data_IF_493634536982
#
_entry.id   IF_493634536982
#
_cell.length_a   1.000
_cell.length_b   1.000
_cell.length_c   1.000
_cell.angle_alpha   90.00
_cell.angle_beta   90.00
_cell.angle_gamma   90.00
#
_symmetry.space_group_name_H-M   'P 1'
#
loop_
_entity.id
_entity.type
_entity.pdbx_description
1 polymer ?
#
# COMPACT_ATOMS: atom_id res chain seq x y z
N UNK A 1 -10.15 15.63 -20.33
CA UNK A 1 -8.42 15.59 -20.62
C UNK A 1 -7.56 15.11 -19.59
N UNK A 2 -6.53 14.79 -19.44
CA UNK A 2 -5.81 14.63 -18.00
C UNK A 2 -5.38 16.15 -18.38
N UNK A 3 -4.99 16.79 -16.86
CA UNK A 3 -4.83 17.49 -16.56
C UNK A 3 -3.61 17.77 -16.13
N UNK A 4 -2.13 18.30 -16.34
CA UNK A 4 -1.23 18.64 -16.61
C UNK A 4 -0.71 19.61 -15.13
N UNK A 5 -0.52 19.40 -13.79
CA UNK A 5 -0.70 19.85 -12.79
C UNK A 5 1.41 20.74 -12.44
N UNK A 6 2.06 20.39 -13.30
CA UNK A 6 3.53 20.39 -13.29
C UNK A 6 3.76 22.28 -13.17
N UNK A 7 2.85 23.31 -13.70
CA UNK A 7 3.44 24.38 -13.36
C UNK A 7 2.28 25.13 -12.39
N UNK A 8 1.39 24.62 -12.53
CA UNK A 8 0.98 24.88 -11.06
C UNK A 8 0.51 24.22 -9.69
N UNK A 9 0.55 23.41 -9.65
CA UNK A 9 0.95 22.56 -8.49
C UNK A 9 -0.80 21.93 -7.93
N UNK A 10 0.03 21.65 -7.12
CA UNK A 10 -1.83 20.87 -6.46
C UNK A 10 -2.78 21.57 -5.85
N UNK A 11 -1.86 23.45 -5.45
CA UNK A 11 -2.49 24.23 -4.72
C UNK A 11 -3.55 25.00 -5.63
N UNK A 12 -3.61 24.19 -7.25
CA UNK A 12 -5.10 24.96 -8.59
C UNK A 12 -6.29 24.49 -8.50
N UNK A 13 -6.08 22.95 -7.49
CA UNK A 13 -7.38 22.22 -7.27
C UNK A 13 -7.51 21.64 -6.12
N UNK A 14 -6.79 22.13 -4.89
CA UNK A 14 -6.99 21.89 -4.15
C UNK A 14 -8.08 22.24 -3.04
N UNK A 15 -9.11 23.37 -3.24
CA UNK A 15 -10.07 23.53 -2.55
C UNK A 15 -11.48 22.89 -3.45
N UNK A 16 -11.27 22.18 -4.29
CA UNK A 16 -11.92 21.28 -4.90
C UNK A 16 -12.43 19.92 -3.82
N UNK A 17 -11.62 19.74 -3.28
CA UNK A 17 -11.46 18.38 -2.60
C UNK A 17 -11.84 18.90 -1.16
N UNK A 18 -12.27 18.29 -0.48
CA UNK A 18 -12.45 17.80 1.34
C UNK A 18 -11.45 17.04 1.63
N UNK A 19 -11.24 15.92 1.41
CA UNK A 19 -10.55 14.79 1.70
C UNK A 19 -9.66 14.42 0.85
N UNK A 20 -8.03 14.03 1.46
CA UNK A 20 -6.49 13.61 0.44
C UNK A 20 -6.24 11.94 1.27
N UNK A 21 -6.54 11.44 0.18
CA UNK A 21 -5.95 9.76 0.19
C UNK A 21 -4.45 10.48 -0.38
N UNK A 22 -3.42 10.19 0.40
CA UNK A 22 -1.94 10.74 -0.08
C UNK A 22 -1.05 9.05 0.30
N UNK A 23 -0.32 8.69 -0.74
CA UNK A 23 0.47 7.36 -0.73
C UNK A 23 1.73 7.95 0.22
N UNK A 24 2.23 6.89 0.69
CA UNK A 24 3.85 7.54 1.43
C UNK A 24 5.17 7.73 0.95
N UNK A 25 5.10 6.03 -0.02
CA UNK A 25 6.01 5.46 -0.60
C UNK A 25 6.17 6.00 -1.94
N UNK A 26 7.65 6.49 -2.78
CA UNK A 26 7.49 7.18 -4.09
C UNK A 26 6.47 9.00 -4.00
N UNK A 27 5.80 8.87 -3.03
CA UNK A 27 5.19 10.42 -2.49
C UNK A 27 5.46 10.98 -1.74
N UNK A 28 5.68 10.61 -0.65
CA UNK A 28 6.15 11.43 0.55
C UNK A 28 7.97 11.36 1.10
N UNK A 29 8.22 9.57 0.41
CA UNK A 29 9.55 9.68 1.01
C UNK A 29 10.03 8.37 -0.42
N UNK A 30 11.17 7.97 -0.13
CA UNK A 30 11.86 7.01 -1.46
C UNK A 30 12.46 5.84 -0.58
N UNK A 31 11.86 5.53 0.75
CA UNK A 31 12.85 4.59 2.01
C UNK A 31 13.84 5.45 2.72
N UNK A 32 14.85 6.33 1.58
CA UNK A 32 15.62 6.77 2.82
C UNK A 32 15.45 8.00 3.29
N UNK A 33 14.76 9.00 2.48
CA UNK A 33 14.13 10.25 2.84
C UNK A 33 13.05 10.61 2.67
N UNK A 34 12.53 12.10 3.27
CA UNK A 34 11.27 12.68 2.92
C UNK A 34 11.80 13.78 1.82
N UNK A 35 10.47 13.65 1.27
CA UNK A 35 10.60 14.58 0.03
C UNK A 35 10.17 15.95 0.82
N UNK A 36 11.14 16.88 0.48
CA UNK A 36 11.05 18.95 1.15
C UNK A 36 9.34 19.01 0.31
N UNK A 37 9.52 19.15 -0.84
CA UNK A 37 8.11 19.56 -1.54
C UNK A 37 6.70 19.13 -1.00
N UNK A 38 7.05 17.63 -0.98
CA UNK A 38 5.58 17.05 -0.04
C UNK A 38 5.39 16.95 1.05
N UNK A 39 6.27 17.22 2.01
CA UNK A 39 6.02 18.07 3.68
C UNK A 39 5.74 19.58 3.71
N UNK A 40 6.10 20.05 2.35
CA UNK A 40 5.56 21.21 2.20
C UNK A 40 4.01 21.29 1.92
N UNK A 41 3.55 20.51 1.19
CA UNK A 41 2.61 20.37 0.78
C UNK A 41 1.35 19.65 1.81
N UNK A 42 1.68 18.63 2.52
CA UNK A 42 1.09 18.49 3.85
C UNK A 42 0.32 19.53 5.34
N UNK A 43 1.70 20.20 5.02
CA UNK A 43 1.60 21.59 5.91
C UNK A 43 0.91 22.79 5.45
N UNK A 44 0.66 22.89 4.06
CA UNK A 44 -0.59 23.38 3.59
C UNK A 44 -1.39 23.11 3.39
N UNK A 45 -2.04 22.16 3.55
CA UNK A 45 -3.42 21.22 3.03
C UNK A 45 -3.59 20.88 4.70
N UNK A 46 -2.96 21.12 6.13
CA UNK A 46 -3.29 21.48 7.51
C UNK A 46 -3.79 22.87 7.44
N UNK A 47 -2.82 23.94 7.08
CA UNK A 47 -3.45 25.43 7.34
C UNK A 47 -4.62 25.71 6.03
N UNK A 48 -5.03 24.99 5.43
CA UNK A 48 -6.09 24.81 5.15
C UNK A 48 -7.41 24.23 5.68
N UNK A 49 -7.28 23.70 6.05
CA UNK A 49 -7.79 23.08 7.10
C UNK A 49 -8.44 21.83 6.80
N UNK A 50 -7.98 21.26 5.17
CA UNK A 50 -8.36 19.86 4.54
C UNK A 50 -7.79 18.86 5.50
N UNK A 51 -8.37 17.63 5.64
CA UNK A 51 -8.68 16.33 5.97
C UNK A 51 -7.56 15.64 4.81
N UNK A 52 -6.67 14.75 5.29
CA UNK A 52 -6.03 14.36 4.47
C UNK A 52 -5.39 12.39 5.24
N UNK A 53 -5.12 11.68 5.29
CA UNK A 53 -4.98 10.56 5.15
C UNK A 53 -3.68 10.22 4.68
N UNK A 54 -2.57 9.48 5.18
CA UNK A 54 -1.18 9.45 4.52
C UNK A 54 -2.02 7.53 4.66
N UNK A 55 -1.88 6.85 3.65
CA UNK A 55 -2.49 5.98 3.03
C UNK A 55 -1.40 4.80 2.51
N UNK A 56 -0.72 3.66 3.24
CA UNK A 56 0.02 2.88 2.65
C UNK A 56 0.02 1.53 2.61
N UNK A 57 0.51 1.11 1.86
CA UNK A 57 0.04 -0.50 1.65
C UNK A 57 1.39 -1.31 2.81
N UNK A 58 2.15 -0.53 3.41
CA UNK A 58 3.10 -1.42 4.29
C UNK A 58 1.99 -2.29 4.84
N UNK A 59 2.61 -3.37 5.36
CA UNK A 59 2.43 -4.76 5.72
C UNK A 59 2.48 -4.16 7.74
N UNK A 60 2.56 -3.72 7.84
CA UNK A 60 3.14 -3.44 9.32
C UNK A 60 1.95 -2.53 10.46
N UNK A 61 1.69 -2.52 11.57
CA UNK A 61 0.85 -1.47 12.27
C UNK A 61 1.18 0.12 12.00
N UNK A 62 0.66 0.59 12.03
CA UNK A 62 0.14 2.19 12.27
C UNK A 62 1.64 3.01 12.89
N UNK A 63 1.40 2.17 14.31
CA UNK A 63 2.62 2.69 15.36
C UNK A 63 4.18 2.30 14.55
N UNK A 64 4.34 1.03 13.94
CA UNK A 64 5.92 1.30 13.61
C UNK A 64 5.80 1.66 12.22
N UNK A 65 5.32 2.25 11.49
CA UNK A 65 5.33 3.42 10.26
C UNK A 65 5.23 4.65 11.20
N UNK A 66 4.90 5.02 11.64
CA UNK A 66 4.96 6.05 12.37
C UNK A 66 6.77 6.24 13.17
N UNK A 67 6.93 5.39 13.73
CA UNK A 67 8.64 5.53 14.33
C UNK A 67 9.34 5.05 13.27
N UNK A 68 9.48 4.39 11.61
CA UNK A 68 10.10 5.18 10.96
C UNK A 68 9.82 6.38 10.72
N UNK A 69 8.78 6.59 10.31
CA UNK A 69 8.92 8.61 9.69
C UNK A 69 8.87 9.11 10.45
N UNK A 70 9.11 9.13 11.99
CA UNK A 70 10.06 9.73 13.23
C UNK A 70 11.64 9.50 13.06
N UNK A 71 12.05 8.76 12.70
CA UNK A 71 13.58 8.44 11.96
C UNK A 71 13.88 9.39 11.09
N UNK A 72 12.99 10.21 9.85
CA UNK A 72 13.50 10.26 8.63
C UNK A 72 13.19 12.01 9.33
N UNK A 73 12.42 12.02 10.63
CA UNK A 73 12.15 14.10 10.73
C UNK A 73 10.81 14.33 10.27
N UNK A 74 9.75 13.28 10.54
CA UNK A 74 8.91 13.61 10.18
C UNK A 74 7.93 14.15 11.44
N UNK A 75 7.20 15.19 11.38
CA UNK A 75 6.38 15.83 12.73
C UNK A 75 5.56 14.87 13.23
N UNK A 76 4.90 14.79 14.11
CA UNK A 76 4.39 13.83 14.94
C UNK A 76 2.81 14.48 14.42
N UNK A 77 2.66 15.79 14.45
CA UNK A 77 1.34 16.46 13.31
C UNK A 77 1.14 16.03 12.19
N UNK A 78 2.06 15.28 11.57
CA UNK A 78 1.55 14.93 10.05
C UNK A 78 1.44 13.16 10.36
N UNK A 79 2.42 12.15 10.75
CA UNK A 79 2.48 11.23 10.72
C UNK A 79 1.22 11.00 11.78
N UNK A 80 0.42 11.58 12.62
CA UNK A 80 -0.76 11.16 13.15
C UNK A 80 -2.02 10.53 12.20
N UNK A 81 -1.89 11.02 10.86
CA UNK A 81 -2.75 10.62 9.90
C UNK A 81 -2.52 9.35 8.81
N UNK A 82 -1.06 8.57 9.32
CA UNK A 82 -0.99 7.42 8.81
C UNK A 82 -2.27 6.58 9.31
N UNK A 83 -2.15 6.01 7.81
CA UNK A 83 -3.28 4.27 8.05
C UNK A 83 -2.54 3.42 7.39
N UNK A 84 -2.15 2.24 7.59
CA UNK A 84 -1.43 0.99 7.16
C UNK A 84 -2.21 0.07 6.64
N UNK A 85 -1.98 -0.43 5.75
CA UNK A 85 -2.70 -2.06 5.12
C UNK A 85 -2.67 -2.90 6.53
N UNK A 86 -1.56 -3.00 6.95
CA UNK A 86 -0.60 -3.61 8.25
C UNK A 86 -1.99 -3.87 9.23
N UNK A 87 -2.47 -2.00 9.64
CA UNK A 87 -3.37 -1.89 10.47
C UNK A 87 -4.85 -2.51 10.17
N UNK A 88 -5.54 -2.31 8.98
CA UNK A 88 -6.57 -2.98 8.52
C UNK A 88 -6.70 -4.48 8.32
N UNK A 89 -5.62 -4.86 8.24
CA UNK A 89 -5.42 -6.52 8.42
C UNK A 89 -4.97 -6.92 9.66
N UNK A 90 -4.87 -6.00 10.93
CA UNK A 90 -4.26 -6.54 12.08
C UNK A 90 -5.93 -6.21 12.60
N UNK A 91 -6.89 -5.46 12.46
CA UNK A 91 -8.40 -4.99 12.84
C UNK A 91 -9.33 -6.79 12.54
N UNK A 92 -9.06 -7.22 11.25
CA UNK A 92 -9.76 -8.29 10.73
C UNK A 92 -8.78 -9.32 11.56
N UNK A 93 -7.82 -9.43 11.33
CA UNK A 93 -6.81 -10.97 12.36
C UNK A 93 -7.39 -11.06 13.75
N UNK A 94 -7.91 -9.57 14.03
CA UNK A 94 -8.16 -9.81 15.65
C UNK A 94 -9.76 -10.15 16.01
N UNK A 95 -9.88 -10.15 14.74
CA UNK A 95 -11.87 -10.75 14.79
C UNK A 95 -12.44 -11.82 14.36
N UNK A 96 -11.45 -11.95 13.13
CA UNK A 96 -12.03 -13.47 12.48
C UNK A 96 -11.00 -14.32 12.63
N UNK A 97 -9.63 -14.60 13.22
CA UNK A 97 -8.53 -15.41 12.60
C UNK A 97 -8.31 -15.42 14.02
N UNK A 98 -8.20 -14.80 15.31
CA UNK A 98 -7.85 -14.26 16.43
C UNK A 98 -7.21 -15.99 17.40
N UNK A 99 -7.81 -16.80 16.86
CA UNK A 99 -7.57 -18.08 17.35
C UNK A 99 -6.61 -19.44 16.48
N UNK A 100 -6.20 -18.64 15.27
CA UNK A 100 -7.03 -19.69 14.45
C UNK A 100 -4.73 -19.77 14.09
N UNK A 101 -4.32 -21.15 13.97
CA UNK A 101 -2.66 -21.12 13.49
C UNK A 101 -2.43 -20.52 11.99
N UNK A 102 -1.71 -20.05 12.38
CA UNK A 102 -0.62 -19.00 11.18
C UNK A 102 0.22 -19.78 10.75
N UNK A 103 0.74 -19.64 9.37
CA UNK A 103 2.49 -19.80 8.88
C UNK A 103 2.38 -18.45 8.25
N UNK A 104 3.55 -17.87 8.64
CA UNK A 104 4.04 -16.73 8.20
C UNK A 104 4.76 -16.84 7.24
N UNK A 105 4.73 -15.95 5.91
CA UNK A 105 5.53 -15.95 5.00
C UNK A 105 5.90 -14.18 5.02
N UNK A 106 7.27 -14.08 4.65
CA UNK A 106 7.58 -12.66 5.47
C UNK A 106 8.83 -13.06 6.20
N UNK A 107 9.83 -11.90 6.16
CA UNK A 107 10.51 -11.24 6.97
C UNK A 107 10.36 -11.24 8.55
N UNK A 108 11.13 -11.50 8.90
CA UNK A 108 11.48 -11.64 10.71
C UNK A 108 11.15 -10.34 11.17
N UNK A 109 10.99 -9.34 10.77
CA UNK A 109 11.24 -7.89 11.05
C UNK A 109 9.83 -7.38 11.00
N UNK A 110 8.36 -8.27 10.55
CA UNK A 110 7.65 -7.97 10.16
C UNK A 110 6.50 -8.44 11.36
N UNK A 111 7.35 -8.87 12.32
CA UNK A 111 6.71 -9.43 13.68
C UNK A 111 5.54 -8.54 14.50
N UNK A 112 5.71 -7.65 14.48
CA UNK A 112 5.14 -6.58 14.93
C UNK A 112 3.24 -6.49 14.51
N UNK A 113 2.92 -7.18 13.54
CA UNK A 113 1.65 -7.08 12.89
C UNK A 113 1.19 -8.70 13.79
N UNK A 114 1.63 -9.77 14.27
CA UNK A 114 1.02 -10.62 14.78
C UNK A 114 2.11 -11.07 16.46
N UNK A 115 2.43 -9.51 16.92
CA UNK A 115 2.94 -10.05 17.89
C UNK A 115 1.74 -10.37 19.39
N UNK A 116 0.68 -9.69 19.30
CA UNK A 116 -0.33 -9.62 19.85
C UNK A 116 -1.32 -11.03 19.79
N UNK A 117 -0.26 -12.45 19.12
CA UNK A 117 -0.98 -13.79 18.76
C UNK A 117 0.05 -14.45 18.34
N UNK A 118 1.20 -13.87 18.46
CA UNK A 118 2.55 -14.98 18.44
C UNK A 118 2.55 -16.66 18.60
N UNK A 119 1.51 -16.85 19.52
CA UNK A 119 1.24 -18.16 20.11
C UNK A 119 0.90 -19.06 19.17
N UNK A 120 0.02 -18.34 18.30
CA UNK A 120 -0.42 -18.89 17.21
C UNK A 120 0.42 -19.35 15.74
N UNK A 121 1.18 -18.40 15.44
CA UNK A 121 2.42 -18.88 14.73
C UNK A 121 2.65 -20.26 14.40
N UNK A 122 2.22 -20.83 13.71
CA UNK A 122 3.40 -22.47 13.54
C UNK A 122 4.65 -22.20 12.94
N UNK A 123 4.95 -23.03 13.06
CA UNK A 123 6.59 -23.57 12.62
C UNK A 123 6.43 -24.25 11.31
N UNK A 124 5.77 -25.02 11.05
CA UNK A 124 5.11 -26.28 10.31
C UNK A 124 4.15 -25.55 9.19
N UNK A 125 4.64 -25.20 7.42
CA UNK A 125 2.98 -25.15 7.08
C UNK A 125 1.90 -25.87 7.25
N UNK A 126 1.96 -26.95 6.85
CA UNK A 126 1.38 -27.91 7.25
C UNK A 126 0.54 -28.24 8.70
N UNK A 127 1.02 -27.84 9.47
CA UNK A 127 -0.20 -27.34 10.73
C UNK A 127 -0.98 -26.08 10.69
N UNK A 128 -0.68 -24.91 9.94
CA UNK A 128 -1.45 -24.20 10.15
C UNK A 128 -2.60 -23.92 9.67
N UNK A 129 -3.62 -23.61 9.73
CA UNK A 129 -4.91 -23.18 9.13
C UNK A 129 -4.96 -21.86 8.56
N UNK A 130 -4.25 -21.06 8.19
CA UNK A 130 -4.37 -20.08 6.79
C UNK A 130 -2.85 -19.75 6.84
N UNK A 131 -2.53 -18.73 5.65
CA UNK A 131 -1.17 -18.09 5.57
C UNK A 131 -1.48 -16.73 5.90
N UNK A 132 -0.33 -16.09 6.68
CA UNK A 132 -0.32 -14.97 6.76
C UNK A 132 0.80 -14.08 6.12
N UNK A 133 0.77 -13.64 4.82
CA UNK A 133 1.61 -13.18 4.07
C UNK A 133 1.75 -11.62 3.95
N UNK A 134 2.91 -11.10 4.65
CA UNK A 134 3.62 -9.62 4.71
C UNK A 134 4.29 -9.32 3.81
N UNK A 135 5.45 -10.18 3.16
CA UNK A 135 6.85 -10.05 2.18
C UNK A 135 7.09 -11.49 1.63
N UNK A 136 8.41 -11.32 1.34
CA UNK A 136 9.09 -12.81 0.90
C UNK A 136 10.05 -12.80 2.09
N UNK A 137 10.70 -13.79 2.10
CA UNK A 137 11.45 -14.70 3.05
C UNK A 137 12.87 -13.70 2.96
N UNK A 138 13.91 -13.19 3.43
CA UNK A 138 15.27 -12.35 3.08
C UNK A 138 16.14 -13.07 2.67
N UNK A 139 16.19 -14.78 2.48
CA UNK A 139 16.45 -15.78 2.02
C UNK A 139 15.84 -15.65 0.68
N UNK A 140 15.27 -15.38 0.70
CA UNK A 140 14.31 -15.69 -1.28
C UNK A 140 13.53 -14.88 -1.79
N UNK A 141 14.31 -12.97 -1.64
CA UNK A 141 13.57 -11.99 -1.75
C UNK A 141 13.60 -11.91 -3.00
N UNK A 142 13.95 -12.40 -4.11
CA UNK A 142 13.43 -12.55 -5.70
C UNK A 142 13.25 -13.37 -6.25
N UNK A 143 13.06 -14.88 -5.22
CA UNK A 143 13.03 -16.43 -6.13
C UNK A 143 11.18 -16.45 -5.98
N UNK A 144 10.59 -16.18 -7.20
CA UNK A 144 8.71 -16.14 -7.22
C UNK A 144 8.63 -18.11 -7.13
N UNK A 145 9.59 -18.83 -8.01
CA UNK A 145 9.66 -20.10 -7.95
C UNK A 145 9.60 -21.07 -6.93
N UNK A 146 10.34 -20.92 -5.77
CA UNK A 146 10.64 -21.01 -4.16
C UNK A 146 9.32 -20.98 -4.11
N UNK A 147 8.66 -19.41 -3.99
CA UNK A 147 7.33 -19.98 -3.34
C UNK A 147 6.08 -20.55 -4.01
N UNK A 148 6.24 -20.64 -5.78
CA UNK A 148 5.38 -21.66 -6.27
C UNK A 148 5.63 -23.29 -5.76
N UNK A 149 6.67 -23.41 -5.55
CA UNK A 149 7.26 -24.82 -5.01
C UNK A 149 6.77 -25.07 -3.11
N UNK A 150 6.70 -24.14 -2.58
CA UNK A 150 6.48 -24.22 -1.19
C UNK A 150 4.91 -24.18 -0.97
N UNK A 151 3.93 -23.41 -1.85
CA UNK A 151 2.97 -23.16 -1.44
C UNK A 151 1.13 -24.36 -2.47
N UNK A 152 2.06 -24.50 -3.72
CA UNK A 152 1.28 -26.05 -4.60
C UNK A 152 0.34 -26.77 -4.33
N UNK A 153 0.66 -27.20 -2.82
CA UNK A 153 0.04 -28.22 -2.02
C UNK A 153 -0.65 -27.54 -0.67
N UNK A 154 -0.46 -26.24 -1.15
CA UNK A 154 -1.13 -25.10 0.45
C UNK A 154 -2.67 -24.36 -0.12
N UNK A 155 -2.94 -24.79 -1.34
CA UNK A 155 -4.08 -24.11 -2.22
C UNK A 155 -5.74 -23.68 -1.59
N UNK A 156 -6.19 -25.10 -0.65
CA UNK A 156 -6.82 -24.89 -0.08
C UNK A 156 -6.68 -24.45 1.61
N UNK A 157 -5.83 -24.07 1.32
CA UNK A 157 -5.70 -22.48 2.88
C UNK A 157 -6.00 -21.19 2.01
N UNK A 158 -6.33 -20.10 3.07
CA UNK A 158 -7.21 -19.15 2.55
C UNK A 158 -5.41 -18.07 2.88
N UNK A 159 -5.21 -17.43 2.19
CA UNK A 159 -4.03 -16.70 2.00
C UNK A 159 -4.60 -14.71 2.80
N UNK A 160 -3.40 -14.98 3.76
CA UNK A 160 -4.33 -13.19 4.52
C UNK A 160 -2.67 -12.21 3.70
N UNK A 161 -3.35 -11.69 2.73
CA UNK A 161 -2.25 -11.00 2.15
C UNK A 161 -2.16 -9.10 3.05
N UNK A 162 -0.97 -8.95 3.60
CA UNK A 162 -1.13 -7.44 4.29
C UNK A 162 -0.39 -6.57 3.32
N UNK A 163 0.20 -6.63 2.29
CA UNK A 163 0.77 -5.60 0.83
C UNK A 163 0.54 -5.88 -0.36
N UNK A 164 -0.67 -5.87 -0.68
CA UNK A 164 -0.57 -5.72 -2.19
C UNK A 164 -0.07 -5.38 -3.74
N UNK A 165 1.23 -4.67 -3.24
CA UNK A 165 2.08 -4.05 -4.01
C UNK A 165 2.59 -5.14 -4.38
N UNK A 166 2.75 -5.39 -5.90
CA UNK A 166 3.65 -6.59 -6.32
C UNK A 166 5.26 -5.83 -6.21
N UNK A 167 5.86 -4.88 -6.10
CA UNK A 167 7.24 -4.24 -6.41
C UNK A 167 7.39 -2.51 -5.45
N UNK A 168 8.45 -2.72 -4.86
CA UNK A 168 8.66 -1.20 -4.34
C UNK A 168 10.17 -0.62 -5.07
N UNK A 169 10.17 0.58 -5.06
CA UNK A 169 11.23 1.10 -5.48
C UNK A 169 12.17 1.78 -3.81
N UNK A 170 13.43 0.85 -3.45
CA UNK A 170 14.25 1.49 -2.38
C UNK A 170 15.54 2.01 -2.89
N UNK A 171 14.80 3.49 -2.79
CA UNK A 171 16.28 3.87 -3.46
C UNK A 171 16.61 4.06 -4.86
N UNK A 172 17.56 2.98 -5.42
CA UNK A 172 17.63 2.84 -6.44
C UNK A 172 17.70 1.15 -6.53
N UNK A 173 16.91 0.42 -5.85
CA UNK A 173 17.01 -0.72 -5.75
C UNK A 173 15.27 -1.42 -5.67
N UNK A 174 15.01 -2.07 -6.59
CA UNK A 174 13.65 -2.72 -6.98
C UNK A 174 13.15 -4.25 -6.03
N UNK A 175 12.82 -4.10 -5.49
CA UNK A 175 11.98 -5.39 -4.21
C UNK A 175 10.84 -5.24 -4.18
N UNK A 176 11.01 -7.33 -4.70
CA UNK A 176 9.42 -8.00 -4.78
C UNK A 176 8.80 -7.40 -3.24
N UNK A 177 7.34 -7.38 -3.23
CA UNK A 177 6.22 -6.85 -2.31
C UNK A 177 5.59 -8.58 -2.18
N UNK A 178 4.54 -8.82 -1.02
CA UNK A 178 3.65 -10.02 -1.08
C UNK A 178 2.90 -9.82 -1.76
N UNK A 179 2.14 -8.94 -2.33
CA UNK A 179 1.70 -9.30 -3.63
C UNK A 179 1.76 -9.80 -4.42
N UNK A 180 3.09 -10.17 -4.68
CA UNK A 180 3.96 -10.89 -6.40
C UNK A 180 3.82 -12.64 -5.50
N UNK A 181 3.70 -12.80 -3.93
CA UNK A 181 3.83 -13.89 -3.56
C UNK A 181 2.26 -14.54 -3.70
N UNK A 182 1.47 -13.40 -3.33
CA UNK A 182 -0.11 -13.95 -3.23
C UNK A 182 -0.77 -14.34 -4.86
N UNK A 183 0.04 -13.28 -6.04
CA UNK A 183 -0.51 -13.30 -7.03
C UNK A 183 0.02 -15.10 -7.49
N UNK A 184 1.10 -15.47 -7.71
CA UNK A 184 1.06 -16.62 -7.76
C UNK A 184 0.58 -17.66 -7.00
N UNK A 185 -0.06 -17.76 -6.10
CA UNK A 185 -1.04 -18.23 -5.01
C UNK A 185 -2.10 -18.56 -5.43
N UNK A 186 -2.59 -17.44 -5.72
CA UNK A 186 -3.79 -17.61 -7.00
C UNK A 186 -3.71 -17.77 -7.96
N UNK A 187 -2.74 -17.53 -8.85
CA UNK A 187 -2.60 -18.60 -10.36
C UNK A 187 -2.70 -20.02 -10.45
N UNK A 188 -2.27 -20.43 -8.81
CA UNK A 188 -2.38 -21.63 -8.86
C UNK A 188 -3.60 -21.96 -8.28
N UNK A 189 -4.88 -21.24 -7.98
CA UNK A 189 -5.81 -21.38 -7.51
C UNK A 189 -5.90 -21.31 -6.15
N UNK A 190 -5.40 -20.58 -5.47
CA UNK A 190 -5.79 -20.52 -3.46
C UNK A 190 -6.34 -19.00 -3.80
N UNK A 191 -7.23 -18.96 -2.17
CA UNK A 191 -7.74 -17.49 -2.55
C UNK A 191 -7.05 -16.70 -1.43
N UNK A 192 -7.13 -15.28 -1.78
CA UNK A 192 -6.46 -14.57 -1.39
C UNK A 192 -7.34 -13.47 -0.62
N UNK A 193 -7.50 -12.90 0.92
CA UNK A 193 -7.88 -12.05 1.46
C UNK A 193 -6.80 -10.73 1.38
N UNK A 194 -6.96 -9.67 0.38
CA UNK A 194 -6.14 -8.60 0.17
C UNK A 194 -6.67 -7.57 1.18
N UNK A 195 -5.86 -7.43 1.82
CA UNK A 195 -5.97 -5.69 2.66
C UNK A 195 -4.55 -4.70 2.32
N UNK A 196 -4.80 -3.45 2.03
CA UNK A 196 -4.33 -2.71 1.59
C UNK A 196 -5.19 -1.72 -0.28
N UNK A 197 -4.61 -0.58 -0.63
CA UNK A 197 -4.99 -0.34 -2.10
C UNK A 197 -4.62 -1.32 -3.14
N UNK A 198 -5.86 -1.40 -4.11
CA UNK A 198 -6.53 -0.72 -4.63
C UNK A 198 -7.94 -0.81 -3.88
N UNK A 199 -7.71 -1.95 -2.81
CA UNK A 199 -9.02 -2.34 -2.26
C UNK A 199 -10.07 -1.28 -1.27
N UNK A 200 -10.88 -1.75 -1.55
CA UNK A 200 -12.46 -1.04 -0.46
C UNK A 200 -11.73 -0.65 0.98
N UNK A 201 -11.57 -1.47 1.22
CA UNK A 201 -11.81 -1.58 2.99
C UNK A 201 -10.66 -0.86 3.79
N UNK A 202 -9.41 -0.62 2.66
CA UNK A 202 -8.73 0.54 3.51
C UNK A 202 -8.66 1.60 3.65
N UNK A 203 -9.46 2.05 2.56
CA UNK A 203 -10.32 3.30 2.34
C UNK A 203 -11.22 3.89 3.25
N UNK A 204 -12.57 2.56 3.40
CA UNK A 204 -13.08 2.69 4.24
C UNK A 204 -13.18 2.57 5.87
N UNK A 205 -11.92 2.21 6.55
CA UNK A 205 -11.09 1.98 7.64
C UNK A 205 -10.47 2.94 8.20
N UNK A 206 -10.21 3.88 7.33
CA UNK A 206 -8.81 5.03 7.54
C UNK A 206 -9.39 5.93 8.04
N UNK A 207 -10.48 6.90 7.69
CA UNK A 207 -11.41 7.75 8.06
C UNK A 207 -12.87 7.82 7.87
N UNK A 208 -13.49 8.27 8.30
CA UNK A 208 -15.44 8.54 7.66
C UNK A 208 -15.11 9.76 6.52
N UNK A 209 -15.38 9.10 5.08
CA UNK A 209 -15.06 9.70 3.39
C UNK A 209 -16.26 9.70 3.18
N UNK A 210 -18.36 8.99 3.63
CA UNK A 210 -19.27 9.72 3.47
C UNK A 210 -19.44 10.98 2.96
N UNK A 211 -19.83 10.95 1.95
CA UNK A 211 -20.03 12.63 0.93
C UNK A 211 -19.07 13.10 0.84
N UNK A 212 -17.96 13.28 0.76
CA UNK A 212 -16.49 14.00 0.55
C UNK A 212 -16.35 14.01 -0.77
N UNK A 213 -15.96 14.74 -1.23
CA UNK A 213 -15.19 14.92 -2.33
C UNK A 213 -13.50 14.42 -2.01
N UNK A 214 -12.98 13.70 -2.66
CA UNK A 214 -11.90 13.11 -2.16
C UNK A 214 -11.21 13.29 -3.36
N UNK A 215 -9.33 13.44 -3.27
CA UNK A 215 -8.63 13.46 -4.60
C UNK A 215 -7.62 12.04 -3.63
N UNK A 216 -7.42 11.34 -4.35
CA UNK A 216 -6.37 10.31 -4.42
C UNK A 216 -4.83 10.34 -4.70
N UNK A 217 -3.83 10.80 -4.48
CA UNK A 217 -2.36 10.74 -4.90
C UNK A 217 -1.68 9.77 -4.51
N UNK A 218 -0.93 9.30 -5.87
CA UNK A 218 -0.23 8.32 -5.49
C UNK A 218 0.68 7.96 -6.87
N UNK A 219 2.10 7.19 -6.99
CA UNK A 219 2.60 6.79 -7.89
C UNK A 219 2.44 5.63 -8.70
N UNK A 220 1.51 4.56 -8.06
CA UNK A 220 1.43 3.72 -8.09
C UNK A 220 0.04 3.30 -9.36
N UNK A 221 0.01 2.82 -10.33
CA UNK A 221 -1.41 2.88 -10.76
C UNK A 221 -2.15 1.52 -10.78
N UNK A 222 -1.43 0.26 -10.03
CA UNK A 222 -2.40 -0.82 -10.08
C UNK A 222 -2.88 -0.72 -8.82
N UNK A 223 -2.31 0.13 -7.72
CA UNK A 223 -3.09 0.45 -6.34
C UNK A 223 -3.72 1.96 -5.99
N UNK A 224 -3.02 2.96 -6.12
CA UNK A 224 -3.72 4.50 -5.56
C UNK A 224 -4.37 5.04 -7.16
N UNK A 225 -3.80 4.55 -8.31
CA UNK A 225 -5.17 4.95 -9.35
C UNK A 225 -6.15 3.97 -9.50
N UNK A 226 -6.12 2.67 -9.15
CA UNK A 226 -6.75 1.75 -9.73
C UNK A 226 -7.83 1.58 -8.32
N UNK A 227 -7.23 2.45 -7.24
CA UNK A 227 -8.31 1.96 -6.00
C UNK A 227 -8.81 3.17 -6.14
N UNK A 228 -8.57 4.37 -6.44
CA UNK A 228 -9.36 5.47 -6.53
C UNK A 228 -10.65 5.35 -7.78
N UNK A 229 -10.10 4.58 -8.89
CA UNK A 229 -10.83 4.74 -10.11
C UNK A 229 -12.30 3.24 -9.30
N UNK A 230 -11.97 2.31 -8.78
CA UNK A 230 -12.54 1.55 -8.35
C UNK A 230 -14.41 2.10 -7.51
N UNK A 231 -13.60 3.48 -6.66
CA UNK A 231 -14.37 4.14 -5.41
C UNK A 231 -14.84 5.44 -5.86
N UNK A 232 -14.66 5.80 -7.63
CA UNK A 232 -15.18 6.64 -8.55
C UNK A 232 -14.53 8.38 -7.59
N UNK A 233 -13.01 7.90 -6.49
CA UNK A 233 -12.31 9.53 -6.35
C UNK A 233 -11.79 9.71 -7.69
N UNK A 234 -11.69 11.20 -7.41
CA UNK A 234 -10.43 11.78 -8.14
C UNK A 234 -9.04 11.13 -8.01
N UNK A 235 -7.86 11.23 -8.74
CA UNK A 235 -7.10 11.03 -8.55
C UNK A 235 -5.78 11.22 -9.15
N UNK A 236 -4.70 11.51 -8.82
CA UNK A 236 -3.36 12.32 -9.21
C UNK A 236 -2.27 11.91 -9.20
N UNK A 237 -1.57 11.43 -10.03
CA UNK A 237 -0.26 10.62 -10.68
C UNK A 237 0.74 11.35 -10.52
N UNK A 238 1.72 10.55 -9.39
CA UNK A 238 2.88 11.15 -9.53
C UNK A 238 3.88 10.60 -10.50
N UNK A 239 4.20 10.92 -11.20
CA UNK A 239 5.20 10.55 -12.11
C UNK A 239 6.57 10.41 -12.12
N UNK A 240 7.46 10.32 -11.17
CA UNK A 240 8.53 10.61 -10.50
C UNK A 240 8.74 9.12 -9.67
N UNK A 241 7.33 8.51 -9.76
CA UNK A 241 7.64 7.32 -8.37
C UNK A 241 7.96 5.81 -9.20
N UNK A 242 6.91 4.78 -8.86
CA UNK A 242 7.37 3.43 -9.42
C UNK A 242 7.36 3.27 -10.99
N UNK A 243 6.51 4.20 -11.91
CA UNK A 243 6.53 3.99 -13.27
C UNK A 243 7.08 4.58 -13.96
N UNK A 244 8.28 5.71 -13.31
CA UNK A 244 8.86 6.68 -13.93
C UNK A 244 9.51 6.25 -15.02
N UNK A 245 10.03 5.38 -15.15
CA UNK A 245 10.73 4.82 -16.50
C UNK A 245 9.75 4.32 -17.83
N UNK A 246 9.00 3.96 -17.37
CA UNK A 246 7.59 3.48 -18.41
C UNK A 246 6.97 4.60 -18.67
N UNK A 247 6.92 5.77 -17.89
CA UNK A 247 6.44 6.96 -18.17
C UNK A 247 7.00 7.81 -19.44
N UNK A 248 8.76 8.06 -19.12
CA UNK A 248 9.70 8.63 -19.57
C UNK A 248 9.99 7.77 -21.38
N UNK A 249 9.31 6.93 -21.45
CA UNK A 249 9.47 5.95 -22.37
C UNK A 249 8.25 6.33 -23.49
N UNK A 250 7.04 6.37 -23.15
CA UNK A 250 5.56 6.02 -23.83
C UNK A 250 4.99 6.63 -23.35
N UNK A 251 5.06 7.77 -22.31
CA UNK A 251 4.22 8.89 -21.84
C UNK A 251 2.92 8.47 -20.96
N UNK A 252 2.48 9.68 -20.25
CA UNK A 252 1.49 8.84 -19.10
C UNK A 252 0.19 8.33 -19.80
N UNK A 253 -0.64 8.54 -20.92
CA UNK A 253 -1.61 8.36 -21.46
C UNK A 253 -1.74 6.65 -21.96
N UNK A 254 -0.36 6.20 -22.49
CA UNK A 254 0.23 4.82 -22.87
C UNK A 254 0.21 3.67 -21.66
N UNK A 255 0.94 4.15 -20.75
CA UNK A 255 1.44 3.52 -19.57
C UNK A 255 0.11 3.32 -18.59
N UNK A 256 -0.79 4.40 -18.47
CA UNK A 256 -2.11 4.60 -17.96
C UNK A 256 -3.58 3.21 -18.58
N UNK A 257 -3.07 3.00 -20.22
CA UNK A 257 -4.13 1.86 -20.68
C UNK A 257 -3.31 0.57 -20.26
N UNK A 258 -1.78 0.44 -20.17
CA UNK A 258 -1.45 -0.98 -20.34
C UNK A 258 -1.54 -0.93 -18.67
N UNK A 259 -1.91 -0.68 -17.54
CA UNK A 259 -2.66 -0.91 -16.30
C UNK A 259 -3.88 -0.63 -16.02
N UNK A 260 -5.15 -0.89 -16.77
CA UNK A 260 -6.76 -0.53 -17.04
C UNK A 260 -6.70 0.84 -15.92
N UNK A 261 -5.63 1.56 -15.60
CA UNK A 261 -5.77 2.69 -15.31
C UNK A 261 -6.17 4.13 -15.66
N UNK A 262 -7.10 4.54 -15.66
CA UNK A 262 -7.70 5.88 -16.05
C UNK A 262 -7.22 6.70 -15.15
N UNK A 263 -6.53 7.40 -15.69
CA UNK A 263 -6.09 8.91 -14.92
C UNK A 263 -7.21 9.76 -15.18
N UNK A 264 -8.41 10.17 -14.43
CA UNK A 264 -9.11 10.71 -15.17
C UNK A 264 -8.53 12.40 -15.22
N UNK A 265 -8.96 13.29 -15.67
CA UNK A 265 -9.23 14.26 -15.34
C UNK A 265 -10.51 15.07 -15.22
N UNK A 266 -11.01 16.14 -14.73
CA UNK A 266 -11.59 16.96 -14.83
C UNK A 266 -11.72 17.86 -16.15
#
# INVERSE_FOLDING_TARGET
MTKNLDLDGLQSIANNYDLFYIDLWGVIHNGIKLHYSAIATLNELKKKNKSFVLLTNAPRPNSTVNKFLEKMGMSEDLREHVFTSGEAALKFLKTSFKSKNFFHIGPPRDFDLFNEFKNNKSTELNESEYLLCTGLFDEHEDDLGYYKNLLEKQIKKKMICTNPDLIVDRGNIRELCAGSVAMVFEKMGGEVIYFGKPHAEVYNQSIDNVGKKVLAIGDNLNTDIKGANLLNYHSLLVCNGIHKEEIHKKGVGEVSKEYEAIVRSE
#
